data_IF_838446424118
#
_entry.id   IF_838446424118
#
_cell.length_a   1.000
_cell.length_b   1.000
_cell.length_c   1.000
_cell.angle_alpha   90.00
_cell.angle_beta   90.00
_cell.angle_gamma   90.00
#
_symmetry.space_group_name_H-M   'P 1'
#
loop_
_entity.id
_entity.type
_entity.pdbx_description
1 polymer ?
#
# COMPACT_ATOMS: atom_id res chain seq x y z
N UNK A 1 5.78 20.91 32.79
CA UNK A 1 6.48 19.83 31.92
C UNK A 1 7.56 18.56 32.49
N UNK A 2 6.60 17.63 32.43
CA UNK A 2 7.67 16.17 33.50
C UNK A 2 8.23 15.93 31.85
N UNK A 3 9.36 15.48 32.17
CA UNK A 3 10.44 14.76 31.32
C UNK A 3 10.27 13.47 30.96
N UNK A 4 9.50 12.81 32.04
CA UNK A 4 8.86 11.35 32.00
C UNK A 4 8.15 11.28 30.77
N UNK A 5 7.36 12.01 30.65
CA UNK A 5 5.97 12.57 29.57
C UNK A 5 7.32 12.32 28.45
N UNK A 6 7.73 13.28 28.43
CA UNK A 6 9.07 13.50 26.85
C UNK A 6 9.80 12.14 26.23
N UNK A 7 10.01 11.43 27.33
CA UNK A 7 10.99 10.37 27.18
C UNK A 7 9.55 9.12 26.86
N UNK A 8 8.68 9.07 27.40
CA UNK A 8 8.17 8.01 26.82
C UNK A 8 7.58 8.67 25.17
N UNK A 9 6.92 9.50 24.79
CA UNK A 9 6.77 10.07 23.46
C UNK A 9 7.98 9.87 22.62
N UNK A 10 9.16 9.95 23.07
CA UNK A 10 10.24 9.87 22.51
C UNK A 10 10.44 8.26 21.95
N UNK A 11 10.62 7.16 22.91
CA UNK A 11 10.03 5.87 22.92
C UNK A 11 9.52 5.13 22.32
N UNK A 12 7.88 5.77 22.33
CA UNK A 12 7.05 5.14 21.47
C UNK A 12 7.35 5.82 20.22
N UNK A 13 7.76 7.06 19.31
CA UNK A 13 7.99 7.23 18.05
C UNK A 13 8.79 6.09 17.85
N UNK A 14 10.43 5.99 18.76
CA UNK A 14 11.04 4.86 17.66
C UNK A 14 10.40 3.78 17.76
N UNK A 15 9.55 3.34 18.78
CA UNK A 15 9.05 1.49 18.52
C UNK A 15 8.25 1.76 17.18
N UNK A 16 7.34 2.91 17.06
CA UNK A 16 6.47 2.76 15.92
C UNK A 16 7.66 2.73 14.79
N UNK A 17 8.56 3.34 14.73
CA UNK A 17 9.05 3.13 13.70
C UNK A 17 9.74 2.21 13.16
N UNK A 18 10.12 1.51 14.37
CA UNK A 18 11.04 0.05 14.15
C UNK A 18 9.76 -0.73 13.67
N UNK A 19 8.43 -0.98 14.40
CA UNK A 19 7.24 -1.71 14.05
C UNK A 19 7.31 -1.62 12.78
N UNK A 20 7.09 -0.33 12.62
CA UNK A 20 6.73 -0.42 10.95
C UNK A 20 7.94 -0.74 9.63
N UNK A 21 9.18 -0.60 10.14
CA UNK A 21 10.19 -1.16 9.84
C UNK A 21 10.59 -2.59 9.34
N UNK A 22 10.01 -2.98 10.67
CA UNK A 22 11.21 -4.60 11.23
C UNK A 22 9.80 -5.27 12.01
N UNK A 23 8.65 -4.54 11.58
CA UNK A 23 7.41 -5.78 11.94
C UNK A 23 7.08 -6.56 10.75
N UNK A 24 5.92 -8.18 11.13
CA UNK A 24 5.49 -8.62 10.25
C UNK A 24 5.19 -8.15 8.85
N UNK A 25 5.68 -7.77 7.72
CA UNK A 25 4.70 -7.56 6.76
C UNK A 25 3.42 -8.41 6.36
N UNK A 26 2.54 -7.07 6.37
CA UNK A 26 1.11 -7.87 5.91
C UNK A 26 1.39 -8.20 4.57
N UNK A 27 2.31 -8.37 4.05
CA UNK A 27 2.30 -8.74 2.51
C UNK A 27 1.88 -9.77 1.96
N UNK A 28 0.55 -10.49 2.28
CA UNK A 28 -0.47 -11.35 2.15
C UNK A 28 -1.10 -10.65 0.73
N UNK A 29 -0.63 -10.33 -0.45
CA UNK A 29 -0.76 -10.17 -1.71
C UNK A 29 -1.15 -11.58 -1.95
N UNK A 30 -2.30 -11.96 -2.36
CA UNK A 30 -2.87 -13.02 -3.29
C UNK A 30 -1.21 -13.14 -4.12
N UNK A 31 -1.63 -14.73 -4.17
CA UNK A 31 -0.71 -14.87 -5.16
C UNK A 31 -0.23 -14.79 -6.82
N UNK A 32 -1.71 -14.47 -6.70
CA UNK A 32 -2.15 -13.81 -8.19
C UNK A 32 -3.01 -12.78 -8.16
N UNK A 33 -2.30 -11.67 -9.07
CA UNK A 33 -3.40 -10.53 -9.26
C UNK A 33 -4.34 -10.79 -10.08
N UNK A 34 -5.99 -10.56 -9.41
CA UNK A 34 -7.40 -11.01 -9.91
C UNK A 34 -7.32 -9.94 -11.05
N UNK A 35 -7.01 -10.26 -11.97
CA UNK A 35 -7.19 -8.99 -13.58
C UNK A 35 -8.53 -8.85 -12.93
N UNK A 36 -9.57 -7.70 -12.44
CA UNK A 36 -10.79 -7.54 -12.57
C UNK A 36 -11.56 -6.90 -13.78
N UNK A 37 -10.98 -6.56 -15.05
CA UNK A 37 -11.51 -5.92 -15.92
C UNK A 37 -10.64 -7.17 -17.24
N UNK A 38 -11.26 -7.97 -17.43
CA UNK A 38 -11.23 -8.19 -19.09
C UNK A 38 -12.26 -6.99 -19.70
N UNK A 39 -11.37 -6.48 -20.48
CA UNK A 39 -11.78 -5.22 -21.55
C UNK A 39 -11.84 -6.37 -22.48
N UNK A 40 -13.51 -5.52 -23.70
CA UNK A 40 -13.47 -6.42 -25.03
C UNK A 40 -12.19 -5.60 -25.57
N UNK A 41 -11.40 -6.42 -26.03
CA UNK A 41 -10.49 -5.99 -27.46
C UNK A 41 -10.98 -4.66 -28.33
N UNK A 42 -10.36 -3.70 -28.46
CA UNK A 42 -11.19 -2.65 -29.32
C UNK A 42 -11.21 -3.20 -30.60
N UNK A 43 -12.52 -3.80 -30.77
CA UNK A 43 -12.48 -3.90 -32.37
C UNK A 43 -12.53 -2.71 -33.54
N UNK A 44 -11.38 -3.29 -34.16
CA UNK A 44 -10.75 -2.22 -35.00
C UNK A 44 -12.30 -1.70 -35.80
N UNK A 45 -13.06 -0.61 -35.62
CA UNK A 45 -14.16 0.44 -36.47
C UNK A 45 -13.33 0.08 -37.63
N UNK A 46 -14.22 -0.53 -38.32
CA UNK A 46 -13.53 0.26 -39.94
C UNK A 46 -13.34 1.87 -40.40
N UNK A 47 -12.76 2.19 -40.70
CA UNK A 47 -12.08 3.51 -41.08
C UNK A 47 -13.69 4.33 -41.25
N UNK A 48 -13.77 5.10 -40.15
CA UNK A 48 -14.68 6.14 -39.72
C UNK A 48 -14.04 7.33 -41.32
N UNK A 49 -14.75 7.39 -42.30
CA UNK A 49 -15.11 8.05 -43.61
C UNK A 49 -15.14 9.72 -42.87
N UNK A 50 -14.19 10.26 -42.57
CA UNK A 50 -14.48 11.91 -42.51
C UNK A 50 -13.22 12.08 -43.25
#
# INVERSE_FOLDING_TARGET
MNISKMLDSAAQYIIEAMTRIFGPSDDAYPAIGTQPFTGEPYKHRRHADW
#
